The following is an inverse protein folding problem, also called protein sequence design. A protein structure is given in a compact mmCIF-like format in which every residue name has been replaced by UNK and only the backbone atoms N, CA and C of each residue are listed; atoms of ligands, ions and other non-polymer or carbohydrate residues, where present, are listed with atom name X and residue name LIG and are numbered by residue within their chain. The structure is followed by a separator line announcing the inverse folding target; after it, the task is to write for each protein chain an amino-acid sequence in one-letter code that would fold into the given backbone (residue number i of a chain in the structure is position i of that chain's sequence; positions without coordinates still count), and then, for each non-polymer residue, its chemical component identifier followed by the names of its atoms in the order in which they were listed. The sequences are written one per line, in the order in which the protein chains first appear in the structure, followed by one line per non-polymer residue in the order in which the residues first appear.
data_IF_300934471560
#
_entry.id   IF_300934471560
#
_cell.length_a   1.000
_cell.length_b   1.000
_cell.length_c   1.000
_cell.angle_alpha   90.00
_cell.angle_beta   90.00
_cell.angle_gamma   90.00
#
_symmetry.space_group_name_H-M   'P 1'
#
loop_
_entity.id
_entity.type
_entity.pdbx_description
1 polymer ?
#
# COMPACT_ATOMS: atom_id res chain seq x y z
N UNK A 1 3.54 6.51 9.22
CA UNK A 1 3.95 7.53 8.75
C UNK A 1 4.53 7.80 7.36
N UNK A 2 5.41 6.93 6.73
CA UNK A 2 5.52 6.82 5.47
C UNK A 2 4.26 6.86 4.70
N UNK A 3 3.17 6.24 4.49
CA UNK A 3 1.65 6.56 3.68
C UNK A 3 0.95 7.96 4.13
N UNK A 4 1.04 8.31 4.80
CA UNK A 4 0.87 9.72 5.44
C UNK A 4 1.30 10.68 4.56
N UNK A 5 3.17 10.73 4.23
CA UNK A 5 3.43 11.48 3.81
C UNK A 5 3.43 11.06 2.22
N UNK A 6 3.31 10.10 1.48
CA UNK A 6 2.74 10.18 0.49
C UNK A 6 1.27 10.96 0.40
N UNK A 7 0.37 10.76 0.86
CA UNK A 7 -0.84 11.43 0.66
C UNK A 7 -1.24 12.77 0.66
N UNK A 8 -0.25 13.48 1.47
CA UNK A 8 0.28 14.62 1.58
C UNK A 8 1.33 15.41 0.53
N UNK A 9 2.07 14.36 -0.05
CA UNK A 9 2.72 14.82 -1.28
C UNK A 9 1.67 15.03 -2.38
N UNK A 10 1.05 13.74 -2.54
CA UNK A 10 0.10 13.44 -3.86
C UNK A 10 -1.10 14.55 -4.04
N UNK A 11 -1.53 14.98 -2.96
CA UNK A 11 -2.45 16.28 -2.95
C UNK A 11 -2.24 17.61 -3.29
N UNK A 12 -0.44 17.95 -3.35
CA UNK A 12 0.09 18.97 -3.75
C UNK A 12 0.53 18.77 -5.43
N UNK A 13 0.85 17.71 -5.61
CA UNK A 13 1.36 17.63 -7.09
C UNK A 13 -0.20 17.33 -8.15
N UNK A 14 -0.28 18.02 -9.40
CA UNK A 14 -0.90 17.96 -10.48
C UNK A 14 -1.55 16.85 -10.34
N UNK A 15 -2.67 16.76 -10.73
CA UNK A 15 -3.58 15.20 -11.65
C UNK A 15 -2.73 14.67 -12.61
N UNK A 16 -1.58 14.06 -12.64
CA UNK A 16 -1.14 13.24 -13.90
C UNK A 16 -1.73 12.27 -14.53
N UNK A 17 -1.18 12.23 -15.63
CA UNK A 17 -1.97 11.13 -16.35
C UNK A 17 -2.11 9.68 -16.08
N UNK A 18 -3.45 9.21 -16.09
CA UNK A 18 -3.47 7.80 -15.70
C UNK A 18 -2.19 6.51 -16.09
N UNK A 19 -1.91 7.29 -16.77
CA UNK A 19 -0.74 5.82 -17.70
C UNK A 19 0.49 5.67 -17.27
N UNK A 20 1.03 7.39 -16.23
CA UNK A 20 2.18 7.41 -15.65
C UNK A 20 2.00 6.65 -14.32
N UNK A 21 0.49 6.05 -13.87
CA UNK A 21 0.82 5.89 -12.30
C UNK A 21 0.72 4.19 -12.68
N UNK A 22 0.17 3.59 -13.57
CA UNK A 22 -0.68 2.30 -13.92
C UNK A 22 1.13 1.28 -13.81
N UNK A 23 2.02 1.54 -14.22
CA UNK A 23 3.56 0.80 -14.16
C UNK A 23 3.94 0.29 -12.29
N UNK A 24 3.58 1.92 -11.10
CA UNK A 24 3.48 1.82 -9.76
C UNK A 24 2.44 0.96 -9.17
N UNK A 25 1.12 1.16 -9.65
CA UNK A 25 0.14 0.52 -9.39
C UNK A 25 0.65 -1.49 -8.88
N UNK A 26 1.08 -1.59 -10.41
CA UNK A 26 1.66 -3.12 -10.88
C UNK A 26 2.82 -3.41 -9.76
N UNK A 27 3.58 -2.47 -10.06
CA UNK A 27 4.70 -3.00 -9.01
C UNK A 27 4.36 -3.20 -7.10
N UNK A 28 3.56 -2.03 -6.70
CA UNK A 28 2.69 -2.07 -5.68
C UNK A 28 1.93 -3.54 -5.32
N UNK A 29 0.80 -4.07 -6.02
CA UNK A 29 0.22 -5.01 -6.25
C UNK A 29 1.13 -6.50 -6.47
N UNK A 30 1.80 -6.54 -7.25
CA UNK A 30 3.16 -7.65 -7.07
C UNK A 30 3.73 -7.89 -6.46
N UNK A 31 4.32 -6.79 -5.35
CA UNK A 31 4.95 -6.72 -4.21
C UNK A 31 4.15 -7.39 -3.19
N UNK A 32 2.97 -6.70 -3.05
CA UNK A 32 1.86 -7.07 -1.99
C UNK A 32 1.61 -8.80 -2.25
N UNK A 33 1.72 -9.25 -3.43
CA UNK A 33 1.40 -10.56 -3.60
C UNK A 33 2.69 -11.49 -3.19
N UNK A 34 3.58 -11.31 -3.52
CA UNK A 34 5.31 -11.75 -3.02
C UNK A 34 5.23 -11.53 -1.56
N UNK A 35 4.85 -10.55 -1.08
CA UNK A 35 5.42 -10.68 0.49
C UNK A 35 4.28 -11.38 1.12
N UNK A 36 2.97 -11.42 0.44
CA UNK A 36 2.17 -13.03 1.51
C UNK A 36 1.82 -14.07 0.82
N UNK A 37 2.78 -14.44 -0.36
CA UNK A 37 3.24 -15.66 -0.52
C UNK A 37 4.30 -16.21 0.49
N UNK A 38 5.39 -15.12 0.61
CA UNK A 38 6.49 -15.15 1.67
C UNK A 38 6.12 -15.31 3.27
N UNK A 39 5.19 -14.67 3.26
CA UNK A 39 4.03 -14.83 4.45
C UNK A 39 3.64 -16.05 4.99
N UNK A 40 2.93 -17.07 4.39
CA UNK A 40 2.79 -18.23 4.16
C UNK A 40 3.76 -19.18 4.50
N UNK A 41 4.89 -19.02 3.67
CA UNK A 41 5.93 -20.04 3.97
C UNK A 41 6.53 -19.69 5.49
N UNK A 42 6.71 -18.56 6.20
CA UNK A 42 7.24 -18.34 7.48
C UNK A 42 7.25 -19.50 8.51
N UNK A 43 7.70 -20.10 9.39
CA UNK A 43 7.63 -21.05 10.20
C UNK A 43 7.65 -19.52 11.99
N UNK A 44 8.24 -18.35 11.52
CA UNK A 44 8.04 -17.83 12.63
C UNK A 44 7.64 -16.89 12.95
N UNK A 45 6.69 -16.49 14.24
CA UNK A 45 5.46 -15.84 14.60
C UNK A 45 6.19 -14.36 13.80
N UNK A 46 7.38 -13.80 14.11
CA UNK A 46 7.81 -12.35 14.68
C UNK A 46 7.77 -12.11 13.23
N UNK A 47 8.37 -12.75 12.15
CA UNK A 47 8.69 -12.64 11.07
C UNK A 47 7.58 -12.78 9.54
N UNK A 48 6.40 -13.59 10.25
CA UNK A 48 5.23 -13.44 9.73
C UNK A 48 4.99 -12.80 9.95
N UNK A 49 4.54 -11.96 11.14
CA UNK A 49 3.85 -10.20 11.31
C UNK A 49 4.78 -9.49 10.58
N UNK A 50 5.89 -9.05 10.50
CA UNK A 50 6.44 -8.64 9.52
C UNK A 50 6.00 -8.37 8.13
N UNK A 51 6.26 -9.73 7.56
CA UNK A 51 6.06 -9.86 6.29
C UNK A 51 4.35 -9.07 5.57
N UNK A 52 3.27 -10.17 6.39
CA UNK A 52 1.98 -9.75 6.83
C UNK A 52 1.73 -7.93 6.42
N UNK A 53 2.96 -7.68 7.35
CA UNK A 53 2.57 -5.76 7.54
C UNK A 53 3.04 -5.19 6.21
N UNK A 54 4.19 -5.72 5.52
CA UNK A 54 4.82 -5.44 4.40
C UNK A 54 3.35 -5.33 3.37
N UNK A 55 2.41 -6.65 3.10
CA UNK A 55 1.51 -6.86 2.43
C UNK A 55 0.31 -5.76 2.48
N UNK A 56 -0.09 -5.26 3.88
CA UNK A 56 -0.94 -4.30 3.93
C UNK A 56 -1.02 -3.11 3.15
N UNK A 57 0.99 -2.93 3.67
CA UNK A 57 1.12 -1.10 3.49
C UNK A 57 1.38 -1.12 1.81
N UNK A 58 1.75 -2.23 1.15
CA UNK A 58 1.78 -2.39 -0.09
C UNK A 58 0.52 -1.92 -0.70
N UNK A 59 -1.06 -2.24 -0.34
CA UNK A 59 -2.39 -2.20 -0.69
C UNK A 59 -2.77 -0.68 -0.64
N UNK A 60 -2.22 0.13 0.85
CA UNK A 60 -2.21 0.85 0.93
C UNK A 60 -1.44 2.27 -0.13
N UNK A 61 -0.28 1.89 -0.37
CA UNK A 61 0.24 2.74 -1.63
C UNK A 61 -0.07 2.75 -2.75
N UNK A 62 -1.16 1.53 -3.35
CA UNK A 62 -1.84 1.28 -4.67
C UNK A 62 -2.77 2.08 -4.76
N UNK A 63 -3.51 2.04 -3.20
CA UNK A 63 -4.67 2.68 -3.30
C UNK A 63 -4.69 4.47 -3.42
N UNK A 64 -3.43 5.06 -2.64
CA UNK A 64 -3.12 6.09 -2.92
C UNK A 64 -3.00 6.61 -4.36
N UNK A 65 -1.99 5.93 -5.10
CA UNK A 65 -1.84 6.09 -6.15
C UNK A 65 -3.11 6.22 -6.74
N UNK A 66 -4.04 5.31 -6.64
CA UNK A 66 -5.37 5.66 -7.51
C UNK A 66 -5.81 6.93 -7.45
N UNK A 67 -5.80 7.87 -6.14
CA UNK A 67 -6.32 9.25 -6.11
C UNK A 67 -7.83 9.31 -6.37
N UNK A 68 -8.87 8.48 -5.82
CA UNK A 68 -10.28 8.19 -6.13
C UNK A 68 -10.85 8.68 -4.46
N UNK A 69 -11.78 9.25 -4.21
CA UNK A 69 -12.21 9.27 -2.93
C UNK A 69 -12.18 7.93 -2.19
N UNK A 70 -12.65 7.16 -2.55
CA UNK A 70 -13.03 5.95 -2.29
C UNK A 70 -12.05 5.02 -1.61
N UNK A 71 -10.52 5.30 -3.08
CA UNK A 71 -9.04 4.69 -2.48
C UNK A 71 -8.44 5.37 -1.40
N UNK A 72 -8.57 6.45 -1.15
CA UNK A 72 -8.01 7.65 -0.13
C UNK A 72 -8.28 7.08 1.09
N UNK A 73 -10.16 7.26 0.96
CA UNK A 73 -10.96 6.77 2.52
C UNK A 73 -10.57 5.25 2.88
N UNK A 74 -10.28 4.08 1.99
CA UNK A 74 -10.08 2.72 2.21
C UNK A 74 -8.15 2.60 2.61
N UNK A 75 -7.65 3.22 2.16
CA UNK A 75 -5.85 3.52 2.08
C UNK A 75 -6.10 3.80 3.90
N UNK A 76 -6.85 5.10 4.45
CA UNK A 76 -7.01 5.84 5.84
C UNK A 76 -7.46 4.70 6.52
N UNK A 77 -8.19 3.64 6.07
CA UNK A 77 -9.29 2.69 7.29
C UNK A 77 -8.03 1.68 7.50
N UNK A 78 -7.58 1.35 6.75
CA UNK A 78 -6.60 0.23 6.29
C UNK A 78 -5.37 0.64 7.32
N UNK A 79 -4.75 2.13 7.11
CA UNK A 79 -3.57 2.46 8.30
C UNK A 79 -3.86 2.72 9.37
N UNK A 80 -5.31 2.80 9.69
CA UNK A 80 -5.39 2.71 10.91
C UNK A 80 -5.59 1.49 11.71
N UNK A 81 -6.19 0.68 10.86
CA UNK A 81 -6.43 -0.73 11.25
C UNK A 81 -5.28 -1.89 11.11
N UNK A 82 -4.16 -1.29 10.44
CA UNK A 82 -2.85 -2.39 10.73
C UNK A 82 -2.39 -1.63 11.84
N UNK A 83 -2.01 -0.56 12.57
CA UNK A 83 -1.92 0.24 13.55
C UNK A 83 -2.01 -0.29 14.76
N UNK A 84 -3.57 -0.73 14.99
CA UNK A 84 -3.50 -1.83 16.31
C UNK A 84 -3.34 -2.77 16.12
#
# INVERSE_FOLDING_TARGET
LGGYGIIRMMQILPTTKTDLFLPFIVLALWGAILANLTCLQQTDLKSLIAYSSISHMGLVVAAIIIQSPWGLSGAMALMIAHGF
#
